data_IF_466510859222
#
_entry.id   IF_466510859222
#
_cell.length_a   1.000
_cell.length_b   1.000
_cell.length_c   1.000
_cell.angle_alpha   90.00
_cell.angle_beta   90.00
_cell.angle_gamma   90.00
#
_symmetry.space_group_name_H-M   'P 1'
#
loop_
_entity.id
_entity.type
_entity.pdbx_description
1 polymer ?
#
# COMPACT_ATOMS: atom_id res chain seq x y z
N UNK A 1 -26.95 -21.80 19.60
CA UNK A 1 -27.17 -20.12 19.02
C UNK A 1 -26.40 -19.92 18.32
N UNK A 2 -26.59 -19.69 16.75
CA UNK A 2 -25.73 -19.04 15.93
C UNK A 2 -25.46 -17.70 15.89
N UNK A 3 -24.81 -17.30 16.24
CA UNK A 3 -24.25 -15.78 15.67
C UNK A 3 -23.97 -15.63 14.01
N UNK A 4 -25.24 -14.46 13.78
CA UNK A 4 -25.03 -13.86 12.67
C UNK A 4 -23.67 -13.02 12.50
N UNK A 5 -23.31 -13.27 11.41
CA UNK A 5 -21.72 -12.61 10.75
C UNK A 5 -22.41 -11.66 9.72
N UNK A 6 -21.82 -9.91 10.35
CA UNK A 6 -22.22 -8.98 9.50
C UNK A 6 -21.33 -8.67 8.54
N UNK A 7 -21.42 -9.69 7.68
CA UNK A 7 -20.66 -9.77 6.24
C UNK A 7 -20.93 -8.70 5.31
N UNK A 8 -21.41 -7.63 5.48
CA UNK A 8 -22.35 -6.53 4.57
C UNK A 8 -21.49 -5.19 4.24
N UNK A 9 -20.25 -5.07 5.31
CA UNK A 9 -19.92 -3.95 5.01
C UNK A 9 -18.77 -3.39 4.43
N UNK A 10 -17.54 -4.90 4.31
CA UNK A 10 -16.66 -4.55 4.05
C UNK A 10 -16.37 -4.48 1.79
N UNK A 11 -17.27 -5.16 1.58
CA UNK A 11 -17.41 -4.80 -0.41
C UNK A 11 -17.57 -3.08 -0.08
N UNK A 12 -18.45 -2.87 0.08
CA UNK A 12 -19.25 -1.52 -0.59
C UNK A 12 -18.12 -0.68 -0.24
N UNK A 13 -17.11 -0.44 0.56
CA UNK A 13 -15.94 0.42 0.66
C UNK A 13 -14.88 -0.07 -0.35
N UNK A 14 -14.44 -1.62 -0.36
CA UNK A 14 -13.77 -2.32 -1.70
C UNK A 14 -14.15 -1.71 -2.39
N UNK A 15 -15.25 -1.69 -2.97
CA UNK A 15 -15.98 -1.36 -4.71
C UNK A 15 -16.12 0.64 -4.61
N UNK A 16 -15.80 1.36 -3.46
CA UNK A 16 -15.80 2.64 -3.63
C UNK A 16 -14.37 2.65 -3.73
N UNK A 17 -13.61 1.98 -3.14
CA UNK A 17 -11.90 2.24 -3.38
C UNK A 17 -11.42 1.69 -4.77
N UNK A 18 -12.38 0.65 -5.64
CA UNK A 18 -11.40 0.39 -7.00
C UNK A 18 -12.33 1.47 -7.50
N UNK A 19 -13.19 2.05 -7.76
CA UNK A 19 -13.68 2.97 -8.37
C UNK A 19 -12.76 4.16 -8.55
N UNK A 20 -12.50 4.85 -7.08
CA UNK A 20 -11.63 5.91 -6.89
C UNK A 20 -10.19 5.48 -7.51
N UNK A 21 -9.20 4.52 -7.62
CA UNK A 21 -8.23 3.83 -8.06
C UNK A 21 -8.49 3.65 -9.79
N UNK A 22 -9.44 3.58 -10.24
CA UNK A 22 -10.16 3.87 -11.70
C UNK A 22 -9.92 5.17 -12.28
N UNK A 23 -10.81 5.97 -11.38
CA UNK A 23 -10.79 7.45 -12.27
C UNK A 23 -9.51 8.10 -11.86
N UNK A 24 -8.83 7.54 -11.08
CA UNK A 24 -7.20 8.15 -10.61
C UNK A 24 -6.24 7.95 -11.87
N UNK A 25 -6.94 6.89 -12.09
CA UNK A 25 -5.60 6.00 -13.55
C UNK A 25 -6.33 7.03 -14.97
N UNK A 26 -7.87 7.08 -15.01
CA UNK A 26 -7.97 7.65 -16.04
C UNK A 26 -7.60 9.20 -16.08
N UNK A 27 -7.80 9.67 -15.11
CA UNK A 27 -7.08 11.33 -15.12
C UNK A 27 -5.67 11.43 -15.10
N UNK A 28 -4.68 10.17 -14.54
CA UNK A 28 -3.45 10.29 -14.64
C UNK A 28 -3.21 10.24 -16.59
N UNK A 29 -3.59 9.15 -17.17
CA UNK A 29 -3.55 9.09 -18.71
C UNK A 29 -4.22 10.17 -19.46
N UNK A 30 -5.44 11.05 -18.69
CA UNK A 30 -6.06 12.54 -19.56
C UNK A 30 -4.90 13.17 -19.39
N UNK A 31 -4.59 13.91 -17.93
CA UNK A 31 -3.49 14.38 -18.21
C UNK A 31 -1.86 14.23 -18.54
N UNK A 32 -1.45 13.18 -18.29
CA UNK A 32 -0.49 12.58 -19.11
C UNK A 32 -0.60 12.80 -21.15
N UNK A 33 -1.77 12.59 -21.26
CA UNK A 33 -2.13 13.93 -22.84
C UNK A 33 -2.10 14.59 -23.26
N UNK A 34 -2.97 15.13 -22.35
CA UNK A 34 -3.11 17.05 -22.29
C UNK A 34 -2.05 17.69 -22.09
N UNK A 35 -0.77 16.96 -21.06
CA UNK A 35 0.75 17.44 -20.77
C UNK A 35 1.42 17.20 -21.94
N UNK A 36 0.87 15.95 -23.13
CA UNK A 36 2.20 15.87 -24.33
C UNK A 36 2.41 16.59 -25.06
N UNK A 37 3.35 17.34 -25.05
CA UNK A 37 4.48 18.54 -25.79
C UNK A 37 4.02 19.74 -25.80
N UNK A 38 3.16 20.00 -24.15
CA UNK A 38 2.83 21.88 -23.56
C UNK A 38 3.42 22.01 -22.69
N UNK A 39 3.90 20.61 -21.53
CA UNK A 39 4.98 20.81 -20.86
C UNK A 39 6.95 20.99 -21.31
N UNK A 40 6.89 22.37 -20.82
CA UNK A 40 8.01 22.68 -21.09
C UNK A 40 9.37 21.86 -20.15
N UNK A 41 9.66 22.09 -20.71
CA UNK A 41 11.19 21.12 -20.11
C UNK A 41 11.64 21.54 -18.58
N UNK A 42 11.75 22.61 -17.97
CA UNK A 42 11.58 23.19 -16.43
C UNK A 42 10.33 22.49 -15.69
N UNK A 43 9.51 22.75 -16.22
CA UNK A 43 8.05 22.32 -15.85
C UNK A 43 8.05 20.75 -15.32
N UNK A 44 8.55 19.90 -16.88
CA UNK A 44 8.57 18.59 -16.37
C UNK A 44 9.99 18.13 -15.48
N UNK A 45 10.69 19.22 -15.54
CA UNK A 45 11.56 18.33 -13.94
C UNK A 45 10.30 18.56 -12.43
N UNK A 46 9.92 19.96 -12.63
CA UNK A 46 9.25 20.38 -11.30
C UNK A 46 8.71 19.13 -10.98
N UNK A 47 7.18 18.89 -12.28
CA UNK A 47 6.61 17.68 -11.92
C UNK A 47 7.19 16.38 -11.77
N UNK A 48 8.82 16.35 -11.98
CA UNK A 48 8.95 14.60 -11.66
C UNK A 48 9.34 14.86 -10.08
N UNK A 49 10.02 16.15 -10.15
CA UNK A 49 10.48 16.32 -8.31
C UNK A 49 9.13 16.17 -7.29
N UNK A 50 7.90 16.64 -7.78
CA UNK A 50 7.13 16.85 -6.60
C UNK A 50 6.47 15.28 -6.58
N UNK A 51 5.99 14.41 -8.23
CA UNK A 51 6.00 13.53 -8.01
C UNK A 51 6.90 12.22 -7.76
N UNK A 52 8.17 12.24 -7.37
CA UNK A 52 8.85 11.52 -6.69
C UNK A 52 8.77 11.92 -4.92
N UNK A 53 8.33 13.22 -4.74
CA UNK A 53 8.02 13.28 -3.09
C UNK A 53 7.04 12.87 -2.39
N UNK A 54 5.92 12.80 -3.43
CA UNK A 54 4.71 12.12 -3.10
C UNK A 54 4.45 10.79 -3.57
N UNK A 55 5.57 10.13 -3.99
CA UNK A 55 5.58 8.47 -4.27
C UNK A 55 6.36 8.58 -2.62
N UNK A 56 7.74 8.83 -2.46
CA UNK A 56 8.11 8.60 -0.96
C UNK A 56 7.98 8.89 -0.15
N UNK A 57 6.46 9.94 0.33
CA UNK A 57 5.57 10.20 1.27
C UNK A 57 4.47 9.31 1.44
N UNK A 58 3.89 8.59 0.34
CA UNK A 58 3.08 7.33 -0.05
C UNK A 58 3.64 6.22 0.62
N UNK A 59 4.91 5.70 0.45
CA UNK A 59 5.92 4.45 1.11
C UNK A 59 6.04 4.87 2.20
N UNK A 60 6.53 5.92 3.18
CA UNK A 60 6.32 6.42 4.40
C UNK A 60 5.17 6.13 5.08
N UNK A 61 4.34 6.31 4.19
CA UNK A 61 2.45 5.97 4.84
C UNK A 61 2.31 4.63 5.15
N UNK A 62 2.71 3.87 4.23
CA UNK A 62 2.57 2.31 3.80
C UNK A 62 3.45 1.76 5.11
N UNK A 63 4.88 2.10 5.43
CA UNK A 63 5.80 1.63 6.48
C UNK A 63 5.51 2.18 7.69
N UNK A 64 4.56 3.53 7.79
CA UNK A 64 3.82 3.46 8.96
C UNK A 64 3.05 2.42 9.56
N UNK A 65 2.28 2.41 8.38
CA UNK A 65 0.80 1.60 8.40
C UNK A 65 1.06 0.37 9.09
N UNK A 66 2.13 -0.16 8.68
CA UNK A 66 3.03 -1.53 8.62
C UNK A 66 3.49 -2.14 9.79
N UNK A 67 4.20 -0.74 10.76
CA UNK A 67 4.68 -0.43 11.87
C UNK A 67 3.29 -1.05 12.71
N UNK A 68 3.62 -2.45 13.32
CA UNK A 68 2.79 -3.44 14.23
C UNK A 68 1.85 -3.98 13.91
N UNK A 69 1.82 -4.49 12.98
CA UNK A 69 1.48 -5.23 11.88
C UNK A 69 2.20 -7.04 11.70
N UNK A 70 1.33 -8.05 11.76
CA UNK A 70 2.23 -9.39 11.78
C UNK A 70 2.08 -9.27 9.95
N UNK A 71 3.22 -9.70 9.64
CA UNK A 71 3.88 -9.36 8.26
C UNK A 71 3.00 -10.67 7.56
N UNK A 72 2.57 -11.85 7.86
CA UNK A 72 1.76 -13.02 7.83
C UNK A 72 0.53 -12.75 7.77
N UNK A 73 -0.23 -12.83 8.60
CA UNK A 73 -1.88 -12.65 8.49
C UNK A 73 -2.27 -10.90 8.53
N UNK A 74 -1.38 -9.87 8.33
CA UNK A 74 -1.70 -8.11 8.42
C UNK A 74 -2.69 -8.04 9.57
N UNK A 75 -3.11 -8.57 10.79
CA UNK A 75 -3.49 -8.34 11.87
C UNK A 75 -2.14 -7.51 12.79
N UNK A 76 -2.97 -6.25 13.73
CA UNK A 76 -2.58 -5.53 14.02
C UNK A 76 -2.23 -6.13 15.78
N UNK A 77 -0.74 -6.24 15.97
CA UNK A 77 0.31 -6.32 17.21
C UNK A 77 -0.20 -5.87 18.28
N UNK A 78 -0.61 -6.86 19.36
CA UNK A 78 -1.21 -5.85 20.65
C UNK A 78 0.32 -5.71 21.15
N UNK A 79 1.47 -6.20 21.22
CA UNK A 79 3.12 -6.05 21.93
C UNK A 79 3.94 -5.98 21.13
N UNK A 80 4.40 -4.69 20.57
CA UNK A 80 5.29 -4.81 19.77
C UNK A 80 6.35 -5.92 19.59
N UNK A 81 6.77 -6.18 20.38
CA UNK A 81 7.72 -7.27 21.24
C UNK A 81 7.18 -8.80 21.29
N UNK A 82 6.31 -8.85 20.87
CA UNK A 82 5.84 -10.75 20.78
C UNK A 82 6.66 -11.63 20.11
N UNK A 83 6.80 -12.80 20.06
CA UNK A 83 7.98 -13.67 19.26
C UNK A 83 7.06 -13.86 18.41
N UNK A 84 5.65 -14.62 18.66
CA UNK A 84 4.71 -15.09 17.60
C UNK A 84 3.33 -13.99 17.24
N UNK A 85 2.87 -14.57 16.60
CA UNK A 85 1.58 -14.06 16.87
C UNK A 85 0.65 -14.18 16.48
N UNK A 86 -0.52 -13.58 17.28
CA UNK A 86 -1.09 -14.08 18.54
C UNK A 86 -2.64 -14.97 17.58
N UNK A 87 -3.03 -14.19 16.35
CA UNK A 87 -3.70 -14.47 15.63
C UNK A 87 -3.37 -16.00 14.52
N UNK A 88 -2.12 -15.82 13.95
CA UNK A 88 -1.93 -16.87 13.13
C UNK A 88 -0.79 -18.44 13.76
N UNK A 89 -0.13 -17.62 14.94
CA UNK A 89 0.88 -18.28 15.47
C UNK A 89 2.42 -18.11 15.23
N UNK A 90 2.36 -17.66 13.69
CA UNK A 90 3.51 -17.44 13.07
C UNK A 90 4.61 -16.62 13.89
N UNK A 91 6.06 -17.00 13.56
CA UNK A 91 7.26 -16.57 14.52
C UNK A 91 7.54 -15.15 13.20
N UNK A 92 7.69 -14.03 13.89
CA UNK A 92 7.54 -12.71 13.64
C UNK A 92 8.71 -12.15 13.20
N UNK A 93 9.62 -13.01 13.69
CA UNK A 93 11.30 -12.70 13.07
C UNK A 93 11.24 -13.86 11.82
N UNK A 94 10.58 -14.79 11.62
CA UNK A 94 10.85 -15.33 10.18
C UNK A 94 10.08 -14.42 9.06
N UNK A 95 8.88 -14.50 9.65
CA UNK A 95 8.16 -13.79 8.32
C UNK A 95 8.13 -12.54 7.77
N UNK A 96 9.15 -11.69 8.94
CA UNK A 96 9.77 -10.44 8.90
C UNK A 96 11.10 -10.66 8.02
N UNK A 97 11.88 -11.76 7.71
CA UNK A 97 13.24 -11.84 7.16
C UNK A 97 12.30 -12.56 5.42
N UNK A 98 11.42 -13.07 5.46
CA UNK A 98 11.04 -13.72 3.87
C UNK A 98 9.69 -12.62 3.31
N UNK A 99 9.53 -11.78 4.41
CA UNK A 99 9.02 -10.16 3.91
C UNK A 99 9.99 -9.00 2.89
N UNK A 100 11.19 -9.55 3.70
CA UNK A 100 12.59 -8.55 2.58
C UNK A 100 13.09 -9.59 1.71
N UNK A 101 13.10 -10.76 2.20
CA UNK A 101 13.66 -11.24 1.20
C UNK A 101 12.76 -11.33 -0.24
N UNK A 102 11.65 -11.58 0.12
CA UNK A 102 10.81 -10.80 -1.14
C UNK A 102 10.57 -9.52 -1.79
N UNK A 103 10.58 -8.75 -0.85
CA UNK A 103 10.91 -7.10 -1.36
C UNK A 103 12.37 -6.80 -2.34
N UNK A 104 13.20 -8.00 -2.11
CA UNK A 104 14.65 -7.26 -2.66
C UNK A 104 14.45 -8.56 -3.92
N UNK A 105 13.96 -9.69 -3.85
CA UNK A 105 13.57 -10.41 -5.05
C UNK A 105 13.35 -9.43 -6.34
N UNK A 106 11.56 -9.08 -5.87
CA UNK A 106 10.89 -7.86 -6.57
C UNK A 106 11.48 -6.88 -7.38
N UNK A 107 12.32 -6.31 -6.66
CA UNK A 107 13.74 -5.24 -7.06
C UNK A 107 14.15 -5.51 -8.28
N UNK A 108 14.45 -6.54 -8.73
CA UNK A 108 15.13 -7.42 -9.69
C UNK A 108 14.23 -7.69 -10.97
N UNK A 109 12.97 -7.62 -11.22
CA UNK A 109 12.64 -8.04 -12.51
C UNK A 109 11.94 -6.71 -13.19
#
# INVERSE_FOLDING_TARGET
MAAKSPAGSRSRTDSTSLRLLRLERALAVLLAAALRGRLQLPERRLLQKVLAELKKQRRRQQEASQKGRCPACLSVLPKPRARRCPWCGVLLSEARRAARESASAGARR
#
